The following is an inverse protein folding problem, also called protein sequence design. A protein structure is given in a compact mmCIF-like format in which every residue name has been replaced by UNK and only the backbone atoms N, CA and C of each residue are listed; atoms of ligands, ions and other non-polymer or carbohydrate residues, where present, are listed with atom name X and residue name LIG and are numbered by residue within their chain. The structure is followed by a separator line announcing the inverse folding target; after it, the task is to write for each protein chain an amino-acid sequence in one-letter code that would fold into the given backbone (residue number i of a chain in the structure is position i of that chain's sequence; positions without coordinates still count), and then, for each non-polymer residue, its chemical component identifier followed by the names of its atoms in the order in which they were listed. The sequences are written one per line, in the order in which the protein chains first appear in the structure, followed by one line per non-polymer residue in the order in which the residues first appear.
data_IF_870537440694
#
_entry.id   IF_870537440694
#
_cell.length_a   1.000
_cell.length_b   1.000
_cell.length_c   1.000
_cell.angle_alpha   90.00
_cell.angle_beta   90.00
_cell.angle_gamma   90.00
#
_symmetry.space_group_name_H-M   'P 1'
#
loop_
_entity.id
_entity.type
_entity.pdbx_description
1 polymer ?
#
# COMPACT_ATOMS: atom_id res chain seq x y z
N UNK A 1 -46.35 -21.21 22.76
CA UNK A 1 -44.63 -20.50 22.66
C UNK A 1 -44.46 -20.79 21.56
N UNK A 2 -43.97 -20.04 20.55
CA UNK A 2 -43.06 -19.96 19.11
C UNK A 2 -41.71 -19.55 19.44
N UNK A 3 -40.81 -20.85 19.75
CA UNK A 3 -39.42 -20.31 19.90
C UNK A 3 -38.84 -19.65 18.63
N UNK A 4 -38.70 -18.21 18.90
CA UNK A 4 -37.94 -17.59 17.60
C UNK A 4 -36.27 -18.04 18.10
N UNK A 5 -36.14 -19.02 16.51
CA UNK A 5 -34.26 -19.23 16.42
C UNK A 5 -33.27 -17.87 15.88
N UNK A 6 -32.62 -17.63 16.61
CA UNK A 6 -32.50 -16.03 16.25
C UNK A 6 -30.83 -16.80 15.57
N UNK A 7 -31.00 -16.71 14.14
CA UNK A 7 -29.66 -17.02 13.24
C UNK A 7 -29.12 -16.12 13.58
N UNK A 8 -27.72 -15.83 14.54
CA UNK A 8 -26.82 -14.68 14.40
C UNK A 8 -26.22 -14.35 13.10
N UNK A 9 -25.96 -13.63 11.66
CA UNK A 9 -25.48 -13.59 10.79
C UNK A 9 -23.75 -13.30 11.62
N UNK A 10 -22.60 -14.08 11.53
CA UNK A 10 -21.72 -14.10 11.77
C UNK A 10 -21.28 -13.45 10.36
N UNK A 11 -20.87 -12.12 10.15
CA UNK A 11 -20.28 -11.79 8.81
C UNK A 11 -18.65 -11.89 9.27
N UNK A 12 -17.92 -13.11 8.44
CA UNK A 12 -16.68 -13.82 9.00
C UNK A 12 -16.29 -13.35 7.36
N UNK A 13 -15.89 -11.35 7.50
CA UNK A 13 -15.22 -11.63 6.14
C UNK A 13 -13.70 -12.14 6.35
N UNK A 14 -13.34 -12.88 5.47
CA UNK A 14 -11.88 -13.43 5.39
C UNK A 14 -11.21 -12.54 5.54
N UNK A 15 -10.25 -12.72 6.12
CA UNK A 15 -8.50 -11.85 6.48
C UNK A 15 -7.76 -11.83 4.23
N UNK A 16 -7.99 -12.70 3.63
CA UNK A 16 -8.08 -12.66 2.32
C UNK A 16 -9.07 -11.39 1.85
N UNK A 17 -10.36 -11.96 2.04
CA UNK A 17 -10.74 -10.92 1.08
C UNK A 17 -10.64 -9.18 1.45
N UNK A 18 -10.21 -9.23 2.38
CA UNK A 18 -10.00 -7.62 3.09
C UNK A 18 -8.98 -6.84 2.63
N UNK A 19 -7.72 -8.18 2.28
CA UNK A 19 -6.07 -7.99 1.79
C UNK A 19 -6.62 -7.43 -0.15
N UNK A 20 -7.86 -8.78 -0.59
CA UNK A 20 -7.83 -8.35 -1.88
C UNK A 20 -8.41 -6.87 -2.13
N UNK A 21 -9.48 -6.74 -1.66
CA UNK A 21 -9.92 -5.13 -1.46
C UNK A 21 -9.25 -4.26 -1.24
N UNK A 22 -8.10 -4.08 -0.36
CA UNK A 22 -7.08 -2.93 -0.18
C UNK A 22 -6.07 -3.20 -1.26
N UNK A 23 -5.60 -4.05 -2.11
CA UNK A 23 -4.98 -4.42 -3.02
C UNK A 23 -5.95 -3.56 -4.03
N UNK A 24 -6.92 -3.60 -4.48
CA UNK A 24 -7.63 -3.12 -5.60
C UNK A 24 -7.87 -2.12 -5.25
N UNK A 25 -8.10 -1.53 -4.07
CA UNK A 25 -8.38 0.09 -4.07
C UNK A 25 -6.91 0.79 -3.69
N UNK A 26 -6.06 0.34 -3.78
CA UNK A 26 -4.38 0.48 -4.08
C UNK A 26 -4.12 0.93 -5.21
N UNK A 27 -4.62 -0.26 -6.13
CA UNK A 27 -4.10 -0.07 -7.61
C UNK A 27 -5.15 0.86 -8.14
N UNK A 28 -6.64 0.87 -8.21
CA UNK A 28 -7.48 2.13 -8.24
C UNK A 28 -6.75 3.44 -7.89
N UNK A 29 -6.48 3.71 -6.96
CA UNK A 29 -5.80 4.42 -6.66
C UNK A 29 -4.41 5.01 -7.27
N UNK A 30 -4.45 4.17 -8.00
CA UNK A 30 -2.85 4.23 -8.99
C UNK A 30 -1.70 3.58 -8.53
N UNK A 31 -1.62 3.07 -6.98
CA UNK A 31 0.02 2.69 -6.79
C UNK A 31 -0.12 1.54 -7.87
N UNK A 32 1.51 1.73 -8.03
CA UNK A 32 2.11 0.56 -8.72
C UNK A 32 2.54 -0.34 -7.81
N UNK A 33 2.21 -1.57 -8.02
CA UNK A 33 2.90 -3.20 -7.22
C UNK A 33 4.09 -3.70 -7.98
N UNK A 34 5.04 -3.64 -6.82
CA UNK A 34 6.50 -4.25 -7.15
C UNK A 34 6.75 -5.20 -6.87
N UNK A 35 6.69 -6.47 -7.74
CA UNK A 35 6.61 -7.85 -6.54
C UNK A 35 8.72 -7.83 -5.90
N UNK A 36 8.41 -8.07 -4.76
CA UNK A 36 9.87 -8.57 -3.69
C UNK A 36 10.57 -9.95 -4.61
N UNK A 37 10.60 -10.13 -6.05
CA UNK A 37 11.01 -11.19 -6.81
C UNK A 37 12.18 -11.59 -6.61
N UNK A 38 12.80 -11.15 -5.93
CA UNK A 38 14.78 -11.36 -5.84
C UNK A 38 15.29 -10.94 -4.08
N UNK A 39 15.92 -11.45 -3.73
CA UNK A 39 16.35 -12.15 -2.40
C UNK A 39 16.75 -10.25 -1.94
N UNK A 40 17.34 -9.39 -2.61
CA UNK A 40 17.71 -7.86 -2.09
C UNK A 40 16.31 -7.44 -2.28
N UNK A 41 15.26 -7.38 -2.70
CA UNK A 41 13.57 -6.80 -2.63
C UNK A 41 13.31 -7.43 -1.51
N UNK A 42 13.37 -8.57 -1.50
CA UNK A 42 12.54 -9.20 -0.07
C UNK A 42 13.12 -8.77 1.34
N UNK A 43 14.47 -8.66 1.32
CA UNK A 43 15.45 -7.63 2.23
C UNK A 43 14.88 -6.45 2.70
N UNK A 44 14.72 -5.67 2.00
CA UNK A 44 14.47 -4.45 2.04
C UNK A 44 12.85 -4.41 2.19
N UNK A 45 11.83 -5.40 1.51
CA UNK A 45 10.31 -5.27 2.16
C UNK A 45 10.56 -5.59 3.83
N UNK A 46 10.97 -6.39 4.16
CA UNK A 46 10.99 -6.90 5.47
C UNK A 46 11.50 -5.49 6.28
N UNK A 47 12.05 -4.76 6.20
CA UNK A 47 12.69 -3.67 6.66
C UNK A 47 11.38 -2.92 6.92
N UNK A 48 10.20 -3.17 6.19
CA UNK A 48 9.12 -1.76 6.33
C UNK A 48 7.89 -1.86 7.21
N UNK A 49 7.91 -2.13 8.35
CA UNK A 49 6.42 -2.26 8.93
C UNK A 49 5.21 -2.21 8.10
N UNK A 50 5.08 -3.77 8.28
CA UNK A 50 3.43 -4.37 7.35
C UNK A 50 2.85 -3.32 7.58
N UNK A 51 1.69 -3.35 6.45
CA UNK A 51 0.63 -2.63 6.83
C UNK A 51 0.40 -1.49 6.63
N UNK A 52 1.43 -0.92 6.57
CA UNK A 52 1.52 1.14 6.84
C UNK A 52 1.98 1.78 5.64
N UNK A 53 1.34 3.05 5.64
CA UNK A 53 2.05 3.84 4.28
C UNK A 53 2.98 4.64 4.92
N UNK A 54 4.15 5.02 4.24
CA UNK A 54 5.34 6.09 4.27
C UNK A 54 5.92 6.25 3.13
N UNK A 55 6.24 7.44 3.85
CA UNK A 55 7.21 8.49 2.60
C UNK A 55 8.85 8.60 2.65
N UNK A 56 8.73 8.56 1.16
CA UNK A 56 10.10 8.13 0.98
C UNK A 56 10.26 9.37 -0.22
N UNK A 57 11.57 10.45 0.18
CA UNK A 57 12.22 10.68 -1.05
C UNK A 57 12.62 9.99 -2.66
N UNK A 58 12.33 10.73 -3.70
CA UNK A 58 13.06 10.17 -4.46
C UNK A 58 13.23 11.14 -5.53
N UNK A 59 14.42 11.49 -6.07
CA UNK A 59 14.90 12.86 -6.37
C UNK A 59 14.20 13.72 -5.55
N UNK A 60 13.44 15.24 -5.99
CA UNK A 60 13.07 16.09 -5.48
C UNK A 60 11.87 16.30 -5.46
N UNK A 61 11.24 14.55 -5.43
CA UNK A 61 9.90 14.54 -5.08
C UNK A 61 9.76 12.81 -3.65
N UNK A 62 8.42 13.14 -3.30
CA UNK A 62 8.14 12.42 -2.23
C UNK A 62 7.14 11.12 -2.73
N UNK A 63 7.29 10.48 -2.32
CA UNK A 63 6.72 8.71 -3.10
C UNK A 63 6.25 8.32 -1.54
N UNK A 64 4.96 7.87 -1.96
CA UNK A 64 4.29 7.12 -0.67
C UNK A 64 4.10 5.53 -1.15
N UNK A 65 4.84 4.71 -0.56
CA UNK A 65 4.79 2.77 -0.54
C UNK A 65 4.20 2.35 0.80
N UNK A 66 3.48 1.66 0.80
CA UNK A 66 3.09 0.34 1.24
C UNK A 66 3.54 -1.01 1.11
N UNK A 67 3.64 -1.78 2.05
CA UNK A 67 4.20 -3.01 1.85
C UNK A 67 3.31 -3.90 2.57
N UNK A 68 3.44 -5.13 1.89
CA UNK A 68 2.03 -6.14 1.33
C UNK A 68 3.32 -7.35 1.70
N UNK A 69 4.00 -7.84 2.79
CA UNK A 69 5.26 -8.74 2.92
C UNK A 69 4.45 -10.37 3.41
N UNK A 70 2.96 -10.65 3.30
CA UNK A 70 2.50 -11.65 3.75
C UNK A 70 1.92 -12.46 2.55
N UNK A 71 1.31 -11.25 1.66
CA UNK A 71 0.36 -12.39 0.98
C UNK A 71 0.64 -11.83 -0.41
N UNK A 72 0.59 -10.56 -0.81
CA UNK A 72 1.27 -10.46 -2.40
C UNK A 72 2.81 -10.42 -2.62
N UNK A 73 3.31 -10.57 -1.65
CA UNK A 73 4.91 -10.15 -0.93
C UNK A 73 5.41 -9.03 -2.13
N UNK A 74 4.80 -7.77 -2.07
CA UNK A 74 4.99 -6.45 -2.92
C UNK A 74 5.12 -5.16 -2.21
N UNK A 75 5.75 -4.70 -2.57
CA UNK A 75 6.09 -2.66 -2.27
C UNK A 75 4.97 -2.37 -3.57
N UNK A 76 3.75 -1.48 -3.07
CA UNK A 76 2.92 -0.73 -3.33
C UNK A 76 3.76 0.98 -3.52
N UNK A 77 3.73 1.12 -4.61
CA UNK A 77 4.45 3.20 -4.82
C UNK A 77 3.22 3.71 -5.78
N UNK A 78 3.37 4.63 -4.72
CA UNK A 78 2.45 5.39 -5.37
C UNK A 78 3.15 7.26 -5.32
N UNK A 79 2.47 8.75 -6.08
CA UNK A 79 2.60 9.70 -6.07
C UNK A 79 1.44 9.98 -4.42
N UNK A 80 1.88 11.43 -4.72
CA UNK A 80 0.77 12.13 -3.68
C UNK A 80 -0.59 12.32 -4.21
N UNK A 81 -0.61 12.06 -5.65
CA UNK A 81 -2.08 12.15 -6.24
C UNK A 81 -2.42 10.90 -5.99
N UNK A 82 -1.95 9.68 -5.95
CA UNK A 82 -2.27 8.19 -5.46
C UNK A 82 -3.01 7.83 -3.72
N UNK A 83 -2.05 8.69 -2.99
CA UNK A 83 -2.30 8.45 -2.20
C UNK A 83 -3.42 9.36 -1.82
N UNK A 84 -3.28 10.35 -1.77
CA UNK A 84 -5.04 11.55 -1.56
C UNK A 84 -6.07 10.68 -2.29
N UNK A 85 -5.98 10.18 -3.64
CA UNK A 85 -7.00 9.19 -3.95
C UNK A 85 -7.47 8.17 -3.17
N UNK A 86 -6.31 7.13 -2.85
CA UNK A 86 -6.42 6.42 -1.68
C UNK A 86 -7.45 6.80 -0.18
N UNK A 87 -6.95 7.71 0.20
CA UNK A 87 -7.18 8.25 1.20
C UNK A 87 -8.81 8.56 1.17
N UNK A 88 -9.39 9.06 0.01
CA UNK A 88 -10.79 9.19 -0.24
C UNK A 88 -11.83 8.34 -0.05
N UNK A 89 -10.90 6.58 -0.89
CA UNK A 89 -12.03 6.01 -0.96
C UNK A 89 -11.99 5.55 0.73
N UNK A 90 -10.86 5.33 1.93
CA UNK A 90 -10.97 4.77 3.29
C UNK A 90 -12.00 5.73 3.67
N UNK A 91 -11.93 7.08 3.29
CA UNK A 91 -13.04 8.27 4.09
C UNK A 91 -14.48 7.70 3.39
N UNK A 92 -14.71 7.29 2.21
CA UNK A 92 -15.87 7.20 2.06
C UNK A 92 -16.36 5.82 2.72
N UNK A 93 -15.46 4.65 2.64
CA UNK A 93 -15.65 3.70 3.26
C UNK A 93 -16.01 3.83 4.88
N UNK A 94 -15.53 5.00 5.69
CA UNK A 94 -16.04 4.83 7.07
C UNK A 94 -14.82 3.55 8.26
N UNK A 95 -14.20 3.31 7.20
CA UNK A 95 -13.20 2.23 7.91
C UNK A 95 -12.57 2.82 9.18
N UNK A 96 -12.83 1.87 10.00
CA UNK A 96 -12.27 2.33 11.64
C UNK A 96 -11.00 2.59 11.80
N UNK A 97 -9.65 2.31 10.74
CA UNK A 97 -8.88 2.85 10.90
C UNK A 97 -8.30 4.06 10.32
N UNK A 98 -9.64 4.75 10.17
CA UNK A 98 -8.92 6.37 9.73
C UNK A 98 -7.28 6.81 10.34
N UNK A 99 -7.71 6.58 11.65
CA UNK A 99 -6.35 7.10 12.55
C UNK A 99 -5.29 6.79 12.28
N UNK A 100 -5.18 5.87 11.70
CA UNK A 100 -3.04 4.88 11.46
C UNK A 100 -3.11 5.55 10.12
N UNK A 101 -3.78 6.00 9.03
CA UNK A 101 -3.87 6.13 7.66
C UNK A 101 -2.48 7.40 7.89
N UNK A 102 -1.90 8.46 8.37
CA UNK A 102 -0.67 9.04 8.44
C UNK A 102 0.38 8.56 7.80
N UNK A 103 1.09 8.74 6.88
CA UNK A 103 2.08 7.83 6.19
C UNK A 103 3.59 8.73 7.11
N UNK A 104 4.20 7.98 7.66
CA UNK A 104 5.95 8.23 8.82
C UNK A 104 6.62 8.32 7.34
N UNK A 105 7.57 9.37 7.86
CA UNK A 105 8.45 9.49 6.68
C UNK A 105 9.55 8.32 7.74
N UNK A 106 10.30 7.49 5.92
CA UNK A 106 11.05 6.28 5.91
C UNK A 106 12.22 7.00 5.63
N UNK A 107 12.98 6.82 6.83
CA UNK A 107 14.85 7.51 6.67
C UNK A 107 15.78 6.28 6.62
N UNK A 108 15.41 5.35 6.17
CA UNK A 108 16.80 4.44 5.68
C UNK A 108 17.28 4.72 4.58
N UNK A 109 19.04 4.80 5.11
CA UNK A 109 19.96 5.45 3.98
C UNK A 109 20.22 4.10 2.93
N UNK A 110 19.83 2.80 3.42
CA UNK A 110 20.46 1.87 2.68
C UNK A 110 19.33 1.35 1.51
N UNK A 111 17.77 2.29 1.96
CA UNK A 111 17.34 2.21 0.57
C UNK A 111 17.16 2.43 -0.62
N UNK A 112 17.46 1.30 -1.66
CA UNK A 112 18.07 1.54 -2.94
C UNK A 112 16.63 1.71 -3.89
N UNK A 113 16.74 2.38 -4.27
CA UNK A 113 15.55 2.80 -5.72
C UNK A 113 15.85 1.79 -6.84
N UNK A 114 17.11 1.97 -6.80
CA UNK A 114 17.40 1.22 -8.24
C UNK A 114 16.88 -0.53 -8.32
N UNK A 115 17.51 -0.94 -7.26
CA UNK A 115 17.07 -2.11 -6.56
C UNK A 115 15.47 -2.17 -7.44
N UNK A 116 14.03 -1.40 -6.94
CA UNK A 116 13.24 -1.49 -7.13
C UNK A 116 12.48 -1.07 -9.16
N UNK A 117 13.70 -0.79 -9.57
CA UNK A 117 13.74 -0.47 -11.47
C UNK A 117 13.69 1.15 -11.05
N UNK A 118 14.12 1.89 -10.37
CA UNK A 118 13.73 3.27 -10.35
C UNK A 118 14.81 3.45 -10.19
N UNK A 119 16.01 3.15 -10.60
CA UNK A 119 17.63 3.76 -10.38
C UNK A 119 17.83 4.73 -11.82
N UNK A 120 17.71 5.12 -12.89
CA UNK A 120 17.44 5.65 -14.48
C UNK A 120 17.21 6.95 -14.31
N UNK A 121 17.15 7.60 -13.70
CA UNK A 121 16.37 8.89 -14.25
C UNK A 121 14.72 8.52 -14.41
N UNK A 122 14.20 9.76 -14.35
CA UNK A 122 12.76 10.18 -14.32
C UNK A 122 11.91 9.35 -15.38
N UNK A 123 11.82 7.77 -15.16
CA UNK A 123 11.01 7.18 -16.26
C UNK A 123 10.36 5.74 -15.34
N UNK A 124 9.73 6.75 -13.86
CA UNK A 124 8.43 5.42 -13.78
C UNK A 124 7.23 5.31 -13.99
N UNK A 125 6.28 4.21 -13.70
CA UNK A 125 5.09 3.95 -14.16
C UNK A 125 4.47 5.21 -14.45
N UNK A 126 4.42 6.44 -13.82
CA UNK A 126 3.71 7.71 -14.26
C UNK A 126 4.34 8.70 -15.29
N UNK A 127 5.40 8.20 -15.87
CA UNK A 127 5.58 8.87 -17.27
C UNK A 127 6.13 10.23 -16.17
N UNK A 128 7.44 11.17 -17.49
CA UNK A 128 7.99 12.43 -17.10
C UNK A 128 6.74 13.21 -17.27
N UNK A 129 5.74 13.57 -17.13
CA UNK A 129 4.80 14.93 -17.16
C UNK A 129 3.47 14.67 -16.50
N UNK A 130 3.30 13.75 -15.49
CA UNK A 130 2.20 14.14 -14.36
C UNK A 130 2.74 14.02 -12.95
N UNK A 131 2.81 15.47 -12.34
CA UNK A 131 2.74 15.68 -11.16
C UNK A 131 2.52 17.37 -10.83
#
# INVERSE_FOLDING_TARGET
MLLVASTGLTACESVHDQIADKENSLAAAGFVARPANNPERQMMLQKLPPNRFLQKSFGDHMLYIYSDPKVCNCLYVGNQAAYGRYMSYVQAQNLADQQQMTADMYQDASWNWGMWGWGGGWGGPWGGGWW
#
